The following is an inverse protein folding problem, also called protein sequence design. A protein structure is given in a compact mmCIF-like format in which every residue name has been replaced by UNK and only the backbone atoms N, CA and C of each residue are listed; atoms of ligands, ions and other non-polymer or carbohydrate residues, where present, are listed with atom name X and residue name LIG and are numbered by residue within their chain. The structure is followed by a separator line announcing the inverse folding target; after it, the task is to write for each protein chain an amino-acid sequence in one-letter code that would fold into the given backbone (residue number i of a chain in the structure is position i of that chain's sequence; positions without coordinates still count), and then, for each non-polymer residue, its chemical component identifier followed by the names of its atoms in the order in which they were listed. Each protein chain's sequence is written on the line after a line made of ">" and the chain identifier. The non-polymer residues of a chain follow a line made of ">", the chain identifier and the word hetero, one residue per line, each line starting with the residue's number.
data_IF_265570099822
#
_entry.id   IF_265570099822
#
_cell.length_a   1.000
_cell.length_b   1.000
_cell.length_c   1.000
_cell.angle_alpha   90.00
_cell.angle_beta   90.00
_cell.angle_gamma   90.00
#
_symmetry.space_group_name_H-M   'P 1'
#
loop_
_entity.id
_entity.type
_entity.pdbx_description
1 polymer ?
#
# COMPACT_ATOMS: atom_id res chain seq x y z
N UNK A 1 -7.82 7.42 7.43
CA UNK A 1 -6.86 7.43 8.39
C UNK A 1 -6.79 7.60 10.08
N UNK A 2 -7.52 6.72 10.81
CA UNK A 2 -8.03 7.28 11.86
C UNK A 2 -6.92 6.15 13.00
N UNK A 3 -6.91 4.96 12.70
CA UNK A 3 -6.33 3.75 13.88
C UNK A 3 -4.93 3.48 13.08
N UNK A 4 -4.53 2.17 14.52
CA UNK A 4 -2.68 1.71 14.05
C UNK A 4 -1.63 2.75 13.06
N UNK A 5 -1.05 2.19 12.09
CA UNK A 5 0.09 2.53 11.76
C UNK A 5 -0.16 3.90 10.99
N UNK A 6 -1.62 3.62 10.65
CA UNK A 6 -2.03 4.62 9.49
C UNK A 6 -2.20 6.32 9.80
N UNK A 7 -2.39 6.38 11.53
CA UNK A 7 -2.46 7.53 12.27
C UNK A 7 -1.02 8.39 11.99
N UNK A 8 0.12 7.58 12.25
CA UNK A 8 1.19 7.84 12.44
C UNK A 8 1.67 8.59 10.96
N UNK A 9 1.46 7.89 10.03
CA UNK A 9 1.18 8.35 8.19
C UNK A 9 0.91 9.52 7.87
N UNK A 10 -0.69 9.20 8.62
CA UNK A 10 -0.72 10.85 8.63
C UNK A 10 -0.27 12.39 9.24
N UNK A 11 0.40 11.92 10.72
CA UNK A 11 1.21 12.93 11.25
C UNK A 11 2.36 12.92 10.78
N UNK A 12 2.95 12.15 10.10
CA UNK A 12 4.73 12.19 9.36
C UNK A 12 4.31 12.89 8.06
N UNK A 13 3.59 12.41 7.38
CA UNK A 13 3.50 12.63 5.84
C UNK A 13 2.87 13.81 5.43
N UNK A 14 1.31 14.08 6.35
CA UNK A 14 0.13 14.69 5.36
C UNK A 14 -0.39 14.59 4.59
N UNK A 15 -0.52 15.30 3.54
CA UNK A 15 -1.17 15.17 2.52
C UNK A 15 -2.67 14.14 2.39
N UNK A 16 -3.37 14.83 3.18
CA UNK A 16 -4.75 14.40 2.84
C UNK A 16 -5.36 14.59 2.00
N UNK A 17 -5.71 15.68 1.85
CA UNK A 17 -6.29 16.34 0.64
C UNK A 17 -5.58 16.03 -0.11
N UNK A 18 -4.18 16.18 -0.78
CA UNK A 18 -3.55 15.70 -2.31
C UNK A 18 -4.13 14.05 -2.29
N UNK A 19 -3.99 13.56 -1.29
CA UNK A 19 -4.73 12.23 -1.54
C UNK A 19 -6.32 11.86 -2.28
N UNK A 20 -7.11 12.79 -1.29
CA UNK A 20 -8.77 12.47 -1.97
C UNK A 20 -8.60 13.40 -3.15
N UNK A 21 -8.14 14.31 -3.95
CA UNK A 21 -8.03 14.92 -4.65
C UNK A 21 -7.40 14.03 -6.23
N UNK A 22 -6.37 12.91 -5.62
CA UNK A 22 -6.66 11.62 -6.42
C UNK A 22 -7.56 11.06 -7.00
N UNK A 23 -8.53 10.97 -5.56
CA UNK A 23 -9.76 10.46 -6.37
C UNK A 23 -9.76 9.18 -6.42
N UNK A 24 -9.06 8.10 -5.90
CA UNK A 24 -8.52 6.69 -5.86
C UNK A 24 -9.56 6.11 -5.53
N UNK A 25 -9.89 4.92 -6.45
CA UNK A 25 -10.99 3.64 -6.07
C UNK A 25 -10.15 2.52 -5.35
N UNK A 26 -10.48 1.80 -4.66
CA UNK A 26 -10.92 0.27 -4.83
C UNK A 26 -10.35 -0.28 -5.65
N UNK A 27 -8.79 -0.95 -5.27
CA UNK A 27 -7.76 -1.98 -5.79
C UNK A 27 -7.02 -0.68 -6.75
N UNK A 28 -7.12 0.51 -6.65
CA UNK A 28 -6.12 1.05 -6.84
C UNK A 28 -4.89 2.30 -5.50
N UNK A 29 -4.02 2.83 -6.54
CA UNK A 29 -2.96 3.02 -5.17
C UNK A 29 -2.91 4.67 -5.29
N UNK A 30 -2.86 5.26 -4.47
CA UNK A 30 -2.51 7.02 -4.20
C UNK A 30 -1.34 7.35 -3.70
N UNK A 31 -0.96 7.87 -4.68
CA UNK A 31 0.62 8.58 -4.69
C UNK A 31 1.02 9.73 -3.75
N UNK A 32 1.99 10.38 -2.71
CA UNK A 32 2.47 10.62 -2.44
C UNK A 32 3.69 11.00 -2.72
N UNK A 33 4.11 11.90 -3.25
CA UNK A 33 6.05 12.11 -3.58
C UNK A 33 6.09 13.16 -2.02
N UNK A 34 7.19 12.66 -1.34
CA UNK A 34 8.22 13.73 -0.04
C UNK A 34 9.40 13.65 -0.75
N UNK A 35 10.31 14.45 -0.83
CA UNK A 35 11.67 14.64 -1.35
C UNK A 35 12.13 13.50 -2.26
N UNK A 36 12.94 12.47 -2.22
CA UNK A 36 13.08 11.62 -3.61
C UNK A 36 11.98 10.70 -3.28
N UNK A 37 11.45 10.38 -2.70
CA UNK A 37 10.55 9.16 -2.44
C UNK A 37 8.77 9.77 -2.47
N UNK A 38 8.27 8.15 -2.86
CA UNK A 38 7.23 8.21 -2.87
C UNK A 38 6.47 7.42 -1.85
N UNK A 39 5.24 7.76 -1.22
CA UNK A 39 4.49 6.81 -0.19
C UNK A 39 3.31 6.90 -0.80
N UNK A 40 3.34 5.35 -0.84
CA UNK A 40 1.74 4.63 -1.11
C UNK A 40 1.14 4.40 -0.51
N UNK A 41 -0.14 4.55 -0.93
CA UNK A 41 -1.65 4.37 -0.04
C UNK A 41 -2.42 3.67 -1.38
N UNK A 42 -1.92 2.02 -0.57
CA UNK A 42 -3.07 0.65 -1.13
C UNK A 42 -4.49 0.95 -0.65
N UNK A 43 -5.65 1.61 -1.61
CA UNK A 43 -6.55 1.66 -1.75
C UNK A 43 -7.64 0.09 -1.73
N UNK A 44 -7.89 -0.59 -0.31
CA UNK A 44 -8.07 -2.20 -0.44
C UNK A 44 -9.21 -2.23 -0.12
N UNK A 45 -10.37 -1.25 0.11
CA UNK A 45 -11.59 -1.05 0.36
C UNK A 45 -12.28 0.32 0.25
N UNK A 46 -13.38 0.09 0.28
CA UNK A 46 -14.55 1.62 0.77
C UNK A 46 -14.72 2.51 1.40
N UNK A 47 -14.86 1.42 2.50
CA UNK A 47 -14.76 2.05 4.18
C UNK A 47 -14.19 1.35 5.15
N UNK A 48 -13.83 2.59 5.83
CA UNK A 48 -13.55 2.27 7.10
C UNK A 48 -13.85 0.50 7.59
N UNK A 49 -15.02 0.40 7.88
CA UNK A 49 -15.89 -0.16 8.33
C UNK A 49 -15.86 -1.73 7.72
N UNK A 50 -15.60 -1.70 6.54
CA UNK A 50 -15.88 -2.54 5.39
C UNK A 50 -14.28 -3.40 5.62
N UNK A 51 -14.08 -4.96 5.99
CA UNK A 51 -12.75 -5.56 5.41
C UNK A 51 -12.46 -5.80 4.23
N UNK A 52 -11.49 -5.26 3.71
CA UNK A 52 -10.82 -6.00 2.54
C UNK A 52 -10.55 -7.22 2.03
N UNK A 53 -10.44 -7.13 0.72
CA UNK A 53 -10.81 -8.65 0.35
C UNK A 53 -9.36 -8.67 -0.30
N UNK A 54 -8.45 -10.02 -0.61
CA UNK A 54 -7.36 -10.76 -1.42
C UNK A 54 -7.22 -10.01 -2.47
N UNK A 55 -8.25 -9.93 -3.43
CA UNK A 55 -8.47 -9.92 -4.60
C UNK A 55 -8.24 -7.74 -4.39
N UNK A 56 -8.99 -7.20 -4.05
CA UNK A 56 -8.28 -5.28 -3.77
C UNK A 56 -7.03 -5.39 -3.27
N UNK A 57 -6.66 -6.29 -2.67
CA UNK A 57 -5.13 -6.00 -2.52
C UNK A 57 -4.22 -6.45 -3.29
N UNK A 58 -4.06 -7.94 -3.81
CA UNK A 58 -3.99 -7.80 -4.91
C UNK A 58 -3.62 -6.80 -6.17
N UNK A 59 -5.06 -6.46 -7.08
CA UNK A 59 -5.22 -5.29 -7.72
C UNK A 59 -4.44 -3.59 -7.34
N UNK A 60 -4.51 -3.55 -5.60
CA UNK A 60 -3.92 -2.52 -5.32
C UNK A 60 -2.36 -2.48 -5.21
N UNK A 61 -1.52 -3.67 -5.19
CA UNK A 61 -0.28 -4.31 -5.76
C UNK A 61 0.21 -3.83 -6.63
N UNK A 62 -0.75 -4.42 -7.92
CA UNK A 62 -0.48 -4.34 -9.38
C UNK A 62 -0.22 -2.73 -9.50
N UNK A 63 -1.43 -2.02 -8.93
CA UNK A 63 -0.95 -0.50 -8.96
C UNK A 63 -0.14 -0.21 -9.07
N UNK A 64 0.67 -0.60 -7.80
CA UNK A 64 2.10 0.03 -7.12
C UNK A 64 3.24 -0.35 -7.43
N UNK A 65 3.32 -1.49 -8.41
CA UNK A 65 4.26 -2.60 -9.43
C UNK A 65 4.32 -1.36 -10.34
N UNK A 66 3.41 -1.24 -11.11
CA UNK A 66 3.13 -0.28 -11.98
C UNK A 66 3.99 0.89 -12.12
N UNK A 67 3.25 1.53 -10.73
CA UNK A 67 4.10 2.83 -10.47
C UNK A 67 5.78 2.87 -10.07
N UNK A 68 6.09 1.76 -9.67
CA UNK A 68 7.45 1.73 -9.66
C UNK A 68 8.54 1.05 -10.58
N UNK A 69 8.07 0.51 -11.56
CA UNK A 69 8.49 0.33 -13.28
C UNK A 69 8.63 1.70 -13.18
N UNK A 70 7.33 2.77 -13.91
CA UNK A 70 7.60 3.79 -14.62
C UNK A 70 8.18 4.74 -13.99
N UNK A 71 8.37 4.87 -12.48
CA UNK A 71 9.55 5.87 -11.58
C UNK A 71 10.23 5.37 -10.98
N UNK A 72 11.52 4.16 -11.78
CA UNK A 72 12.59 3.69 -11.30
C UNK A 72 12.38 3.07 -9.86
N UNK A 73 11.44 2.83 -9.36
CA UNK A 73 11.84 2.79 -7.72
C UNK A 73 12.17 1.26 -7.42
N UNK A 74 12.87 0.87 -6.70
CA UNK A 74 13.49 -0.64 -6.48
C UNK A 74 13.72 -0.75 -5.14
N UNK A 75 13.31 0.08 -4.25
CA UNK A 75 13.21 -0.32 -2.97
C UNK A 75 12.25 0.10 -2.22
N UNK A 76 11.46 -0.72 -1.81
CA UNK A 76 10.13 -0.65 -0.74
C UNK A 76 10.07 -1.34 0.72
N UNK A 77 9.83 -0.10 1.52
CA UNK A 77 9.67 -0.89 2.83
C UNK A 77 8.61 -0.42 3.01
N UNK A 78 7.88 -1.25 3.85
CA UNK A 78 6.55 -1.85 4.64
C UNK A 78 6.32 -2.71 5.55
N UNK A 79 5.04 -2.28 6.65
CA UNK A 79 4.88 -2.95 8.23
C UNK A 79 4.25 -4.43 6.76
N UNK A 80 3.76 -4.87 7.82
CA UNK A 80 2.90 -6.63 7.74
C UNK A 80 1.72 -5.84 7.14
N UNK A 81 1.37 -5.57 6.09
CA UNK A 81 -0.58 -4.86 5.68
C UNK A 81 -1.04 -5.65 5.60
N UNK A 82 -2.12 -5.05 6.15
CA UNK A 82 -3.26 -6.22 5.99
C UNK A 82 -4.17 -7.16 6.93
N UNK A 83 -2.85 -7.33 7.99
CA UNK A 83 -3.26 -8.21 8.92
C UNK A 83 -3.35 -7.98 9.76
N UNK A 84 -3.51 -6.80 10.43
CA UNK A 84 -4.48 -6.13 11.79
C UNK A 84 -5.59 -5.88 11.98
N UNK A 85 -6.27 -4.86 11.91
CA UNK A 85 -7.37 -4.59 11.87
C UNK A 85 -8.43 -5.13 10.73
N UNK A 86 -7.47 -5.39 9.43
CA UNK A 86 -8.36 -5.74 8.76
C UNK A 86 -8.65 -7.17 8.34
N UNK A 87 -7.50 -8.04 9.05
CA UNK A 87 -8.17 -9.45 9.41
C UNK A 87 -8.11 -10.24 7.90
N UNK A 88 -6.71 -9.98 7.38
CA UNK A 88 -6.15 -10.62 6.55
C UNK A 88 -5.28 -11.45 7.02
N UNK A 89 -4.66 -13.04 6.74
CA UNK A 89 -3.58 -13.70 7.03
C UNK A 89 -1.78 -13.43 6.04
N UNK A 90 -1.26 -12.88 7.23
CA UNK A 90 -0.05 -12.44 6.71
C UNK A 90 0.20 -13.99 5.21
N UNK A 91 0.19 -15.02 5.27
CA UNK A 91 0.93 -16.10 4.51
C UNK A 91 0.36 -15.57 2.96
N UNK A 92 -1.13 -15.29 3.38
CA UNK A 92 -1.38 -15.54 2.17
C UNK A 92 -1.30 -13.66 1.39
N UNK A 93 -0.99 -13.05 2.33
CA UNK A 93 -0.49 -11.68 1.73
C UNK A 93 0.98 -11.67 1.22
N UNK A 94 1.64 -12.08 1.91
CA UNK A 94 3.39 -12.61 1.27
C UNK A 94 3.12 -13.30 0.17
N UNK A 95 2.40 -14.35 -0.15
CA UNK A 95 2.67 -14.93 -1.19
C UNK A 95 1.99 -14.19 -2.38
N UNK A 96 1.02 -13.60 -2.19
CA UNK A 96 0.46 -12.24 -3.28
C UNK A 96 1.51 -11.19 -3.29
N UNK A 97 2.49 -10.80 -2.49
CA UNK A 97 3.61 -9.93 -2.82
C UNK A 97 4.54 -10.44 -3.39
N UNK A 98 4.59 -11.74 -3.41
CA UNK A 98 6.00 -12.50 -4.24
C UNK A 98 5.24 -12.62 -5.74
N UNK A 99 3.75 -12.90 -5.93
CA UNK A 99 3.60 -13.03 -7.14
C UNK A 99 3.76 -11.74 -7.82
N UNK A 100 2.67 -10.73 -7.26
CA UNK A 100 2.88 -9.91 -7.72
C UNK A 100 3.80 -9.04 -8.39
N UNK A 101 4.94 -9.04 -7.54
CA UNK A 101 6.49 -8.84 -7.41
C UNK A 101 7.60 -9.32 -8.56
N UNK A 102 6.90 -10.59 -8.86
CA UNK A 102 7.69 -11.71 -9.66
C UNK A 102 8.53 -11.29 -10.67
N UNK A 103 9.38 -11.11 -11.49
CA UNK A 103 10.20 -10.92 -12.21
C UNK A 103 9.91 -9.32 -12.21
N UNK A 104 10.65 -8.71 -11.26
CA UNK A 104 11.15 -7.56 -10.79
C UNK A 104 12.51 -7.52 -10.22
N UNK A 105 13.34 -6.58 -9.90
CA UNK A 105 14.53 -6.16 -9.39
C UNK A 105 13.95 -5.03 -7.85
N UNK A 106 12.58 -5.33 -8.14
CA UNK A 106 12.12 -4.26 -6.80
C UNK A 106 12.23 -5.32 -5.38
N UNK A 107 12.73 -4.83 -4.73
CA UNK A 107 13.31 -5.10 -3.26
C UNK A 107 12.32 -4.96 -2.10
N UNK A 108 11.72 -5.87 -1.33
CA UNK A 108 10.56 -5.55 -0.66
C UNK A 108 11.00 -6.11 0.88
N UNK A 109 11.44 -4.38 1.67
CA UNK A 109 11.68 -5.51 3.10
C UNK A 109 10.32 -5.13 3.84
N UNK A 110 10.01 -5.93 5.12
CA UNK A 110 8.73 -6.28 5.72
C UNK A 110 9.49 -6.00 6.99
N UNK A 111 8.81 -4.83 8.09
CA UNK A 111 9.25 -4.60 9.02
C UNK A 111 7.80 -5.11 10.12
N UNK A 112 8.50 -5.81 11.24
CA UNK A 112 7.99 -5.73 12.34
C UNK A 112 8.20 -5.24 13.63
N UNK A 113 7.55 -5.30 14.85
CA UNK A 113 8.01 -4.22 15.82
C UNK A 113 8.50 -5.66 16.54
#
# INVERSE_FOLDING_TARGET
>A
MGAGIAVLFKKKFGGVQELLDQKKKTGEVAVLQRDERYIYYLITKQKVSHKPTYENMQKSLEAMKAHCLNNGVTDISMPRIGCGLDGLQWEKVSAILEEVFDNTDIKITVYTL
#
